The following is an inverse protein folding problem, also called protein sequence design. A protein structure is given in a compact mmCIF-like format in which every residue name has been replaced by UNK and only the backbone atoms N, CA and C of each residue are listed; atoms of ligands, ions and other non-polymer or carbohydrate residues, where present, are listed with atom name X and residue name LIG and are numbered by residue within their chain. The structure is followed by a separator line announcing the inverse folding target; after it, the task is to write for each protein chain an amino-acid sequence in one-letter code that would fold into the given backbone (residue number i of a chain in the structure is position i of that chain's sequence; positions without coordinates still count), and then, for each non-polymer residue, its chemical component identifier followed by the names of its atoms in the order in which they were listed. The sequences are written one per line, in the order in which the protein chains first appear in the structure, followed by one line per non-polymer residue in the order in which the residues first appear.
data_IF_428544438662
#
_entry.id   IF_428544438662
#
_cell.length_a   1.000
_cell.length_b   1.000
_cell.length_c   1.000
_cell.angle_alpha   90.00
_cell.angle_beta   90.00
_cell.angle_gamma   90.00
#
_symmetry.space_group_name_H-M   'P 1'
#
loop_
_entity.id
_entity.type
_entity.pdbx_description
1 polymer ?
#
# COMPACT_ATOMS: atom_id res chain seq x y z
N UNK A 1 -54.27 5.34 -25.35
CA UNK A 1 -53.78 5.31 -23.70
C UNK A 1 -52.37 5.94 -23.02
N UNK A 2 -52.30 6.86 -23.14
CA UNK A 2 -50.44 7.32 -22.89
C UNK A 2 -50.87 7.13 -21.24
N UNK A 3 -49.65 6.29 -20.80
CA UNK A 3 -49.30 5.82 -19.86
C UNK A 3 -47.84 6.57 -19.23
N UNK A 4 -47.96 7.35 -18.11
CA UNK A 4 -47.07 8.16 -18.06
C UNK A 4 -46.17 7.89 -16.80
N UNK A 5 -45.02 6.65 -17.12
CA UNK A 5 -44.42 6.18 -16.58
C UNK A 5 -42.76 6.90 -16.21
N UNK A 6 -43.57 7.80 -14.78
CA UNK A 6 -42.05 8.33 -14.14
C UNK A 6 -41.00 7.24 -13.99
N UNK A 7 -40.35 6.87 -15.11
CA UNK A 7 -38.96 6.36 -15.05
C UNK A 7 -38.37 6.77 -13.53
N UNK A 8 -37.91 6.15 -12.54
CA UNK A 8 -36.85 6.15 -12.11
C UNK A 8 -35.39 6.28 -12.73
N UNK A 9 -34.33 7.20 -12.48
CA UNK A 9 -33.29 7.53 -13.30
C UNK A 9 -32.29 5.70 -13.01
N UNK A 10 -32.57 4.92 -12.02
CA UNK A 10 -32.42 3.76 -11.66
C UNK A 10 -32.59 2.65 -12.70
N UNK A 11 -33.95 3.09 -13.17
CA UNK A 11 -34.62 1.74 -14.13
C UNK A 11 -34.32 2.28 -15.18
N UNK A 12 -33.87 3.82 -16.15
CA UNK A 12 -33.50 3.72 -17.53
C UNK A 12 -32.06 3.67 -17.07
N UNK A 13 -31.24 3.52 -16.36
CA UNK A 13 -29.52 2.83 -16.32
C UNK A 13 -29.19 1.86 -16.64
N UNK A 14 -29.97 0.76 -15.85
CA UNK A 14 -30.69 -0.68 -15.87
C UNK A 14 -31.14 -1.35 -17.39
N UNK A 15 -31.94 -0.47 -18.15
CA UNK A 15 -32.40 -0.68 -19.50
C UNK A 15 -31.24 -0.28 -20.44
N UNK A 16 -30.99 0.84 -20.35
CA UNK A 16 -29.59 1.10 -20.96
C UNK A 16 -28.73 0.15 -20.79
N UNK A 17 -27.93 0.19 -19.77
CA UNK A 17 -26.62 -0.74 -19.28
C UNK A 17 -27.15 -2.25 -19.49
N UNK A 18 -28.45 -3.07 -19.60
CA UNK A 18 -29.15 -4.33 -19.48
C UNK A 18 -28.48 -5.14 -18.03
N UNK A 19 -28.09 -4.17 -16.85
CA UNK A 19 -27.69 -5.25 -16.03
C UNK A 19 -28.03 -3.76 -14.86
N UNK A 20 -28.99 -4.95 -13.92
CA UNK A 20 -29.14 -4.56 -12.68
C UNK A 20 -28.45 -4.08 -11.75
N UNK A 21 -28.44 -2.97 -10.81
CA UNK A 21 -27.35 -2.82 -9.88
C UNK A 21 -27.30 -3.83 -8.40
N UNK A 22 -26.20 -4.50 -8.05
CA UNK A 22 -26.24 -5.68 -7.38
C UNK A 22 -26.65 -4.62 -5.73
N UNK A 23 -27.38 -5.41 -5.10
CA UNK A 23 -28.04 -5.02 -4.41
C UNK A 23 -26.22 -5.20 -3.08
N UNK A 24 -25.74 -5.63 -3.00
CA UNK A 24 -24.41 -5.69 -2.30
C UNK A 24 -22.83 -5.27 -3.12
N UNK A 25 -22.23 -4.32 -2.60
CA UNK A 25 -20.77 -3.86 -2.93
C UNK A 25 -19.75 -4.43 -2.17
N UNK A 26 -19.37 -5.40 -2.75
CA UNK A 26 -17.96 -5.18 -1.86
C UNK A 26 -16.90 -4.44 -2.28
N UNK A 27 -16.80 -3.18 -1.78
CA UNK A 27 -15.75 -2.80 -1.54
C UNK A 27 -14.03 -3.01 -0.81
N UNK A 28 -12.99 -3.92 -1.94
CA UNK A 28 -11.74 -4.08 -1.96
C UNK A 28 -10.85 -3.12 -1.51
N UNK A 29 -10.56 -3.34 -0.17
CA UNK A 29 -9.13 -1.74 -0.11
C UNK A 29 -8.59 -1.86 -1.07
N UNK A 30 -7.23 -0.73 -1.34
CA UNK A 30 -6.39 -0.54 -2.21
C UNK A 30 -5.57 -1.09 -1.92
N UNK A 31 -4.99 -1.91 -3.08
CA UNK A 31 -3.55 -2.49 -3.12
C UNK A 31 -2.93 -1.65 -2.82
N UNK A 32 -1.59 -1.92 -1.45
CA UNK A 32 -0.47 -0.10 -1.92
C UNK A 32 0.43 -0.69 -2.54
N UNK A 33 0.17 -0.10 -3.70
CA UNK A 33 1.63 -0.10 -5.11
C UNK A 33 2.76 0.24 -4.68
N UNK A 34 3.86 -0.03 -5.03
CA UNK A 34 5.16 0.84 -4.53
C UNK A 34 5.47 1.79 -5.78
N UNK A 35 4.70 2.75 -6.40
CA UNK A 35 5.40 3.12 -7.37
C UNK A 35 7.05 3.91 -7.00
N UNK A 36 7.36 4.02 -7.95
CA UNK A 36 8.88 5.25 -7.89
C UNK A 36 8.07 6.47 -6.79
N UNK A 37 9.00 6.83 -6.11
CA UNK A 37 8.03 7.81 -5.29
C UNK A 37 7.34 7.69 -4.01
N UNK A 38 6.57 7.07 -4.10
CA UNK A 38 5.78 6.52 -3.24
C UNK A 38 5.95 6.44 -1.73
N UNK A 39 7.42 6.11 -1.39
CA UNK A 39 8.73 6.42 0.22
C UNK A 39 8.75 7.54 0.24
N UNK A 40 8.23 9.18 -0.60
CA UNK A 40 8.73 9.96 -0.12
C UNK A 40 8.29 10.87 1.19
N UNK A 41 7.51 10.09 1.72
CA UNK A 41 7.54 10.83 3.08
C UNK A 41 8.74 10.67 4.21
N UNK A 42 9.20 11.95 4.56
CA UNK A 42 9.96 11.83 5.57
C UNK A 42 10.16 11.01 6.32
N UNK A 43 10.83 10.27 6.81
CA UNK A 43 10.86 8.96 8.04
C UNK A 43 11.22 9.50 8.92
N UNK A 44 11.00 9.96 10.29
CA UNK A 44 10.73 10.06 11.59
C UNK A 44 12.30 9.30 12.09
N UNK A 45 13.17 10.06 13.23
CA UNK A 45 14.61 9.62 13.35
C UNK A 45 14.00 8.27 14.32
N UNK A 46 12.68 8.00 14.85
CA UNK A 46 11.98 7.04 15.71
C UNK A 46 11.84 5.90 14.74
N UNK A 47 11.46 6.04 13.53
CA UNK A 47 11.27 5.28 12.45
C UNK A 47 12.16 4.28 11.92
N UNK A 48 13.30 5.62 11.85
CA UNK A 48 14.48 4.94 11.21
C UNK A 48 15.12 4.16 12.59
N UNK A 49 15.02 4.46 13.64
CA UNK A 49 15.85 3.72 14.33
C UNK A 49 15.22 2.78 14.84
N UNK A 50 13.96 2.46 14.85
CA UNK A 50 13.13 0.56 14.85
C UNK A 50 13.38 0.24 13.24
N UNK A 51 13.82 0.67 11.80
CA UNK A 51 13.82 -0.35 10.94
C UNK A 51 15.25 -0.35 11.07
N UNK A 52 16.40 0.21 11.97
CA UNK A 52 17.54 0.10 12.76
C UNK A 52 17.88 -1.65 13.32
N UNK A 53 17.41 -1.51 14.41
CA UNK A 53 17.00 -1.98 15.74
C UNK A 53 16.24 -3.62 14.33
N UNK A 54 15.82 -3.64 13.76
CA UNK A 54 15.70 -4.43 12.72
C UNK A 54 16.22 -5.50 12.18
N UNK A 55 17.22 -4.65 11.63
CA UNK A 55 18.21 -5.43 11.06
C UNK A 55 19.06 -6.26 11.38
N UNK A 56 19.58 -7.20 10.84
CA UNK A 56 20.09 -8.79 11.04
C UNK A 56 21.94 -8.01 11.45
N UNK A 57 22.08 -8.58 12.28
CA UNK A 57 23.58 -7.98 12.46
C UNK A 57 24.31 -9.21 11.96
N UNK A 58 25.57 -9.34 11.23
CA UNK A 58 26.55 -9.79 10.76
C UNK A 58 27.87 -9.58 11.30
N UNK A 59 28.61 -10.63 10.93
CA UNK A 59 30.12 -10.35 10.92
C UNK A 59 31.12 -9.87 9.99
N UNK A 60 31.71 -9.02 10.88
CA UNK A 60 32.61 -8.27 9.98
C UNK A 60 33.54 -8.65 9.67
N UNK A 61 34.55 -8.91 8.47
CA UNK A 61 35.76 -8.97 7.78
C UNK A 61 36.76 -8.86 8.54
N UNK A 62 36.99 -7.26 9.51
CA UNK A 62 38.23 -7.04 9.58
C UNK A 62 38.36 -7.54 10.73
N UNK A 63 37.30 -7.88 11.88
CA UNK A 63 37.37 -7.46 13.06
C UNK A 63 36.87 -8.95 13.71
N UNK A 64 35.87 -9.65 12.88
CA UNK A 64 35.28 -10.99 12.76
C UNK A 64 34.38 -10.80 13.89
N UNK A 65 33.73 -10.02 14.53
CA UNK A 65 32.94 -9.84 14.63
C UNK A 65 30.71 -9.49 15.28
N UNK A 66 29.99 -10.01 15.10
CA UNK A 66 28.52 -9.82 14.90
C UNK A 66 28.47 -8.60 15.14
N UNK A 67 27.98 -7.65 14.37
CA UNK A 67 28.17 -6.19 14.70
C UNK A 67 27.28 -5.80 13.77
N UNK A 68 27.02 -4.25 13.57
CA UNK A 68 26.06 -3.14 12.92
C UNK A 68 27.01 -2.51 11.45
N UNK A 69 28.68 -2.37 12.06
CA UNK A 69 29.17 -1.87 10.98
C UNK A 69 29.54 -2.89 9.69
N UNK A 70 30.22 -2.24 8.87
CA UNK A 70 30.95 -3.30 7.61
C UNK A 70 32.31 -3.27 7.98
N UNK A 71 33.40 -3.71 6.91
CA UNK A 71 34.33 -3.67 6.75
C UNK A 71 35.42 -2.37 7.04
N UNK A 72 34.27 -1.30 6.11
CA UNK A 72 35.07 -0.11 5.81
C UNK A 72 34.86 0.67 6.85
N UNK A 73 33.87 0.53 7.54
CA UNK A 73 33.17 1.49 8.73
C UNK A 73 33.49 0.57 10.42
N UNK A 74 34.77 -0.74 10.22
CA UNK A 74 34.80 -0.81 11.21
C UNK A 74 36.08 -0.31 12.01
N UNK A 75 35.38 -0.24 13.45
CA UNK A 75 36.46 1.25 14.24
C UNK A 75 37.82 0.14 14.88
N UNK A 76 38.04 -0.91 14.34
CA UNK A 76 39.61 -1.69 14.55
C UNK A 76 40.91 -0.55 14.61
#
# INVERSE_FOLDING_TARGET
MEGSTSHSKTMMFEQFYGLHVPSEVVVHPLIPVKTKGSDSRLISKKEARKTKENKPLRMCSNCHKLSDHDDRNCPA
#
